data_IF_728935046277
#
_entry.id   IF_728935046277
#
_cell.length_a   1.000
_cell.length_b   1.000
_cell.length_c   1.000
_cell.angle_alpha   90.00
_cell.angle_beta   90.00
_cell.angle_gamma   90.00
#
_symmetry.space_group_name_H-M   'P 1'
#
loop_
_entity.id
_entity.type
_entity.pdbx_description
1 polymer ?
#
# COMPACT_ATOMS: atom_id res chain seq x y z
N UNK A 1 47.56 24.36 64.86
CA UNK A 1 45.63 24.99 64.15
C UNK A 1 45.82 24.02 63.63
N UNK A 2 44.43 23.52 64.91
CA UNK A 2 44.01 22.08 64.54
C UNK A 2 42.36 22.76 64.03
N UNK A 3 41.66 21.97 63.23
CA UNK A 3 40.40 22.43 62.71
C UNK A 3 39.84 20.94 62.89
N UNK A 4 38.72 20.68 64.03
CA UNK A 4 38.09 19.52 64.10
C UNK A 4 36.64 20.09 64.05
N UNK A 5 35.83 19.45 62.82
CA UNK A 5 34.54 19.43 62.36
C UNK A 5 34.12 17.94 62.33
N UNK A 6 33.04 18.14 62.77
CA UNK A 6 32.49 16.67 62.82
C UNK A 6 30.98 16.29 61.98
N UNK A 7 30.26 15.66 62.53
CA UNK A 7 29.19 15.28 62.46
C UNK A 7 28.56 14.82 60.67
N UNK A 8 27.82 13.19 60.66
CA UNK A 8 26.72 12.73 59.70
C UNK A 8 26.50 11.76 58.95
N UNK A 9 26.71 10.43 60.48
CA UNK A 9 25.86 9.35 59.50
C UNK A 9 24.59 9.58 59.03
N UNK A 10 25.00 9.12 57.82
CA UNK A 10 23.56 9.29 57.08
C UNK A 10 22.76 8.28 57.15
N UNK A 11 21.03 8.69 57.63
CA UNK A 11 20.18 7.69 57.58
C UNK A 11 19.88 7.06 56.51
N UNK A 12 19.58 5.50 56.59
CA UNK A 12 18.99 4.58 56.10
C UNK A 12 18.13 4.83 56.24
N UNK A 13 16.71 5.06 55.33
CA UNK A 13 15.29 4.90 55.23
C UNK A 13 15.12 3.89 54.36
N UNK A 14 14.24 2.27 54.24
CA UNK A 14 14.28 1.45 54.70
C UNK A 14 12.43 2.14 53.92
N UNK A 15 12.07 2.13 52.84
CA UNK A 15 10.91 2.10 52.59
C UNK A 15 10.02 1.34 51.34
N UNK A 16 9.27 -0.05 52.06
CA UNK A 16 8.77 -0.79 51.29
C UNK A 16 7.32 -0.61 50.55
N UNK A 17 7.03 -0.70 49.43
CA UNK A 17 5.93 -0.49 48.71
C UNK A 17 5.28 -1.00 47.38
N UNK A 18 5.07 -1.72 47.09
CA UNK A 18 4.67 -1.81 45.61
C UNK A 18 5.12 -2.82 44.79
N UNK A 19 4.53 -4.38 44.59
CA UNK A 19 4.64 -4.73 43.14
C UNK A 19 3.32 -4.12 42.50
N UNK A 20 3.84 -3.98 41.62
CA UNK A 20 3.56 -3.62 40.32
C UNK A 20 3.98 -4.21 38.76
N UNK A 21 3.40 -4.74 38.05
CA UNK A 21 3.58 -5.37 37.04
C UNK A 21 4.65 -4.59 36.18
N UNK A 22 5.74 -5.40 35.29
CA UNK A 22 7.18 -4.67 35.27
C UNK A 22 6.82 -4.11 33.46
N UNK A 23 6.18 -3.39 33.55
CA UNK A 23 6.05 -2.39 32.06
C UNK A 23 7.32 -1.59 31.95
N UNK A 24 8.33 -2.28 31.55
CA UNK A 24 9.55 -1.57 30.84
C UNK A 24 9.26 -0.08 30.26
N UNK A 25 9.41 0.78 31.22
CA UNK A 25 9.48 2.69 30.38
C UNK A 25 10.82 3.25 30.91
N UNK A 26 11.94 2.38 32.04
CA UNK A 26 13.04 3.31 32.03
C UNK A 26 14.45 2.65 31.97
N UNK A 27 14.70 2.78 30.38
CA UNK A 27 16.27 2.60 30.15
C UNK A 27 16.52 2.77 28.60
N UNK A 28 16.00 3.87 28.02
CA UNK A 28 16.33 4.41 26.87
C UNK A 28 16.99 5.93 26.72
N UNK A 29 17.81 6.08 27.42
CA UNK A 29 18.69 7.21 27.77
C UNK A 29 20.35 6.95 28.11
N UNK A 30 20.98 5.59 27.77
CA UNK A 30 22.20 5.42 27.98
C UNK A 30 22.76 4.87 26.65
N UNK A 31 21.95 4.26 26.07
CA UNK A 31 22.34 3.46 24.66
C UNK A 31 23.09 4.03 23.80
N UNK A 32 22.85 5.16 23.51
CA UNK A 32 23.84 5.72 22.62
C UNK A 32 25.44 5.98 22.12
N UNK A 33 25.69 6.03 23.29
CA UNK A 33 27.19 6.34 23.62
C UNK A 33 28.10 4.77 23.69
N UNK A 34 27.83 3.92 23.17
CA UNK A 34 28.37 2.83 23.23
C UNK A 34 28.50 2.08 21.67
N UNK A 35 27.59 3.25 20.87
CA UNK A 35 27.57 2.02 19.39
C UNK A 35 27.41 1.35 19.01
N UNK A 36 25.91 0.91 20.14
CA UNK A 36 25.12 -0.68 19.63
C UNK A 36 24.21 0.44 18.84
N UNK A 37 24.65 -0.10 17.53
CA UNK A 37 23.52 0.11 16.68
C UNK A 37 22.46 -1.24 16.70
N UNK A 38 21.35 -0.47 16.93
CA UNK A 38 20.01 -1.47 17.63
C UNK A 38 20.06 -2.49 16.19
N UNK A 39 19.72 -3.78 16.69
CA UNK A 39 19.73 -4.98 15.47
C UNK A 39 18.68 -4.21 14.73
N UNK A 40 18.91 -4.72 13.25
CA UNK A 40 17.56 -4.35 12.24
C UNK A 40 16.82 -5.78 12.30
N UNK A 41 15.04 -5.12 13.06
CA UNK A 41 14.59 -6.49 12.84
C UNK A 41 14.67 -7.37 11.48
N UNK A 42 14.40 -8.99 12.09
CA UNK A 42 14.06 -9.26 10.39
C UNK A 42 12.87 -8.94 9.56
N UNK A 43 12.99 -8.87 8.28
CA UNK A 43 11.76 -8.70 7.98
C UNK A 43 10.41 -8.92 7.95
N UNK A 44 10.71 -10.29 8.37
CA UNK A 44 9.24 -10.86 8.97
C UNK A 44 8.23 -10.23 10.50
N UNK A 45 9.26 -9.75 10.83
CA UNK A 45 8.70 -9.20 12.34
C UNK A 45 8.88 -7.59 12.61
N UNK A 46 8.87 -6.70 11.35
CA UNK A 46 8.96 -5.31 11.24
C UNK A 46 7.25 -5.44 11.24
N UNK A 47 6.76 -4.31 11.79
CA UNK A 47 4.88 -4.04 11.69
C UNK A 47 4.95 -4.15 10.08
N UNK A 48 3.65 -4.06 10.01
CA UNK A 48 2.79 -3.71 8.25
C UNK A 48 3.43 -2.65 7.66
N UNK A 49 4.06 -2.46 6.51
CA UNK A 49 4.32 -1.55 5.54
C UNK A 49 3.07 -0.08 5.76
N UNK A 50 3.57 0.96 5.93
CA UNK A 50 2.67 2.19 5.43
C UNK A 50 2.64 2.89 4.26
N UNK A 51 1.55 2.15 3.08
CA UNK A 51 1.55 3.09 2.09
C UNK A 51 0.86 3.84 1.94
N UNK A 52 0.98 5.25 1.54
CA UNK A 52 0.31 5.75 1.26
C UNK A 52 -0.58 6.20 -0.22
N UNK A 53 -1.58 5.91 -0.54
CA UNK A 53 -1.78 5.93 -1.89
C UNK A 53 -2.65 7.32 -1.98
N UNK A 54 -2.45 7.78 -3.50
CA UNK A 54 -3.37 8.79 -3.42
C UNK A 54 -3.88 8.78 -5.11
N UNK A 55 -4.97 9.51 -4.99
CA UNK A 55 -5.75 9.35 -6.67
C UNK A 55 -6.58 10.40 -6.83
N UNK A 56 -6.55 10.92 -8.47
CA UNK A 56 -7.59 12.09 -8.65
C UNK A 56 -8.37 11.40 -9.69
N UNK A 57 -9.61 11.53 -9.02
CA UNK A 57 -10.67 10.86 -10.13
C UNK A 57 -11.26 12.20 -11.32
N UNK A 58 -10.98 12.18 -12.32
CA UNK A 58 -11.34 12.72 -13.54
C UNK A 58 -12.66 13.35 -13.56
N UNK A 59 -13.29 14.75 -14.69
CA UNK A 59 -14.25 14.80 -14.75
C UNK A 59 -15.00 14.18 -15.57
N UNK A 60 -14.11 13.40 -16.29
CA UNK A 60 -14.60 12.12 -17.33
C UNK A 60 -14.83 10.64 -16.72
N UNK A 61 -14.28 10.93 -15.50
CA UNK A 61 -14.26 9.38 -14.78
C UNK A 61 -15.57 8.68 -15.15
N UNK A 62 -15.03 7.23 -15.88
CA UNK A 62 -15.70 5.57 -15.82
C UNK A 62 -16.47 6.51 -16.84
N UNK A 63 -16.69 7.27 -18.12
CA UNK A 63 -17.73 7.83 -18.91
C UNK A 63 -18.37 6.56 -19.56
N UNK A 64 -19.66 6.89 -20.24
CA UNK A 64 -20.63 6.12 -20.61
C UNK A 64 -20.21 5.99 -21.99
N UNK A 65 -21.07 5.31 -23.10
CA UNK A 65 -20.89 5.44 -24.78
C UNK A 65 -21.37 7.08 -24.91
N UNK A 66 -22.69 7.87 -24.05
CA UNK A 66 -22.49 9.44 -24.39
C UNK A 66 -21.48 9.73 -23.48
N UNK A 67 -19.99 9.93 -23.10
CA UNK A 67 -19.43 10.89 -22.42
C UNK A 67 -20.14 11.22 -21.07
N UNK A 68 -20.89 10.54 -20.28
CA UNK A 68 -21.51 10.95 -19.18
C UNK A 68 -20.46 10.42 -18.38
N UNK A 69 -20.33 11.03 -17.39
CA UNK A 69 -19.22 10.60 -16.00
C UNK A 69 -19.86 10.07 -15.14
N UNK A 70 -19.39 8.77 -14.68
CA UNK A 70 -19.59 8.06 -13.68
C UNK A 70 -19.61 7.91 -12.30
N UNK A 71 -19.64 7.15 -11.18
CA UNK A 71 -19.18 7.00 -9.87
C UNK A 71 -18.52 5.00 -10.67
N UNK A 72 -17.40 4.95 -9.94
CA UNK A 72 -16.43 3.50 -10.19
C UNK A 72 -15.96 2.88 -9.06
N UNK A 73 -15.97 1.53 -8.73
CA UNK A 73 -15.74 0.81 -7.43
C UNK A 73 -14.04 1.14 -7.84
N UNK A 74 -13.31 0.72 -7.13
CA UNK A 74 -12.03 0.59 -6.85
C UNK A 74 -11.40 -0.22 -6.07
N UNK A 75 -10.62 -1.77 -6.65
CA UNK A 75 -10.79 -2.75 -5.64
C UNK A 75 -9.07 -2.48 -5.30
N UNK A 76 -8.59 -2.92 -4.42
CA UNK A 76 -7.67 -2.55 -3.73
C UNK A 76 -7.23 -3.91 -3.12
N UNK A 77 -5.90 -4.61 -3.71
CA UNK A 77 -5.42 -6.44 -3.30
C UNK A 77 -4.10 -5.62 -2.68
N UNK A 78 -3.95 -6.93 -1.83
CA UNK A 78 -2.51 -6.68 -0.97
C UNK A 78 -2.46 -8.92 -1.38
N UNK A 79 -1.43 -8.54 -2.02
CA UNK A 79 -0.70 -9.55 -2.86
C UNK A 79 0.84 -10.37 -2.68
N UNK A 80 0.58 -11.62 -2.17
CA UNK A 80 2.09 -12.49 -2.36
C UNK A 80 2.46 -12.46 -3.33
N UNK A 81 1.89 -13.28 -4.32
CA UNK A 81 2.41 -12.82 -5.77
C UNK A 81 1.68 -12.03 -6.99
N UNK A 82 1.90 -11.78 -7.67
CA UNK A 82 1.35 -10.73 -9.26
C UNK A 82 0.80 -11.45 -10.42
N UNK A 83 1.21 -12.80 -10.68
CA UNK A 83 1.26 -13.61 -11.51
C UNK A 83 -0.14 -14.13 -11.95
N UNK A 84 -0.91 -14.29 -11.06
CA UNK A 84 -2.32 -14.43 -10.95
C UNK A 84 -3.39 -13.36 -11.22
N UNK A 85 -2.82 -12.52 -10.78
CA UNK A 85 -3.71 -11.07 -10.46
C UNK A 85 -3.25 -10.82 -12.32
N UNK A 86 -2.01 -11.18 -12.79
CA UNK A 86 -2.33 -9.82 -14.35
C UNK A 86 -2.76 -11.36 -15.37
N UNK A 87 -2.98 -12.84 -15.04
CA UNK A 87 -3.77 -13.46 -15.79
C UNK A 87 -4.71 -13.67 -16.07
N UNK A 88 -5.93 -13.29 -14.90
CA UNK A 88 -6.68 -13.29 -14.62
C UNK A 88 -7.74 -12.00 -15.76
N UNK A 89 -8.75 -12.50 -16.27
CA UNK A 89 -9.58 -11.24 -16.59
C UNK A 89 -10.50 -10.68 -16.25
N UNK A 90 -10.51 -9.39 -17.12
CA UNK A 90 -11.66 -8.33 -16.24
C UNK A 90 -12.87 -8.79 -15.13
N UNK A 91 -13.73 -10.04 -16.50
CA UNK A 91 -14.69 -10.50 -15.91
C UNK A 91 -14.34 -11.07 -14.51
N UNK A 92 -12.85 -11.66 -14.12
CA UNK A 92 -12.95 -12.41 -12.76
C UNK A 92 -12.96 -11.33 -11.50
N UNK A 93 -13.01 -9.93 -12.34
CA UNK A 93 -12.81 -8.87 -11.36
C UNK A 93 -14.34 -7.83 -11.11
N UNK A 94 -15.33 -8.15 -12.16
CA UNK A 94 -16.40 -7.65 -11.94
C UNK A 94 -17.41 -8.36 -11.14
N UNK A 95 -17.11 -9.23 -11.68
CA UNK A 95 -17.93 -10.75 -11.08
C UNK A 95 -17.87 -11.04 -9.39
N UNK A 96 -18.67 -10.40 -8.70
CA UNK A 96 -18.51 -10.44 -6.91
C UNK A 96 -17.80 -12.13 -6.46
N UNK A 97 -16.87 -12.29 -5.69
CA UNK A 97 -16.13 -13.09 -5.37
C UNK A 97 -15.46 -14.08 -6.20
N UNK A 98 -15.54 -14.00 -7.31
CA UNK A 98 -14.40 -14.43 -8.63
C UNK A 98 -13.29 -14.42 -8.23
N UNK A 99 -13.11 -13.50 -7.84
CA UNK A 99 -11.77 -12.44 -7.80
C UNK A 99 -10.61 -13.31 -6.77
N UNK A 100 -11.81 -13.78 -5.47
CA UNK A 100 -10.99 -14.28 -4.66
C UNK A 100 -10.56 -15.61 -5.20
N UNK A 101 -11.77 -16.17 -5.62
CA UNK A 101 -11.62 -18.03 -5.96
C UNK A 101 -9.96 -17.56 -7.38
N UNK A 102 -10.03 -16.74 -7.94
CA UNK A 102 -9.23 -16.83 -9.35
C UNK A 102 -7.89 -16.26 -8.75
N UNK A 103 -7.63 -15.53 -7.46
CA UNK A 103 -6.28 -15.39 -6.70
C UNK A 103 -6.09 -16.02 -5.58
N UNK A 104 -6.74 -16.67 -5.27
CA UNK A 104 -6.40 -18.12 -4.45
C UNK A 104 -5.58 -17.58 -3.01
N UNK A 105 -5.05 -18.42 -2.97
CA UNK A 105 -3.69 -17.94 -1.95
C UNK A 105 -2.73 -16.80 -1.94
N UNK A 106 -2.82 -16.32 -2.62
CA UNK A 106 -1.75 -15.05 -3.42
C UNK A 106 -2.33 -14.16 -2.45
N UNK A 107 -3.68 -14.08 -2.49
CA UNK A 107 -4.90 -12.90 -2.39
C UNK A 107 -4.72 -13.20 -0.24
N UNK A 108 -4.03 -11.90 -0.21
CA UNK A 108 -3.64 -11.47 1.26
C UNK A 108 -4.84 -10.69 2.34
N UNK A 109 -5.47 -10.00 1.76
CA UNK A 109 -6.24 -8.84 1.83
C UNK A 109 -6.86 -7.96 0.46
N UNK A 110 -8.17 -7.65 0.59
CA UNK A 110 -9.04 -7.30 -0.51
C UNK A 110 -10.06 -5.99 0.46
N UNK A 111 -10.22 -4.82 -0.32
CA UNK A 111 -10.88 -3.96 0.07
C UNK A 111 -11.79 -2.71 -1.17
N UNK A 112 -12.85 -2.21 -0.89
CA UNK A 112 -13.41 -1.62 -2.37
C UNK A 112 -13.39 0.06 -1.62
N UNK A 113 -13.25 0.78 -2.50
CA UNK A 113 -13.71 2.34 -2.58
C UNK A 113 -14.44 2.67 -3.31
N UNK A 114 -15.31 3.24 -3.16
CA UNK A 114 -16.03 4.10 -4.91
C UNK A 114 -15.50 5.79 -4.83
N UNK A 115 -14.92 5.71 -6.26
CA UNK A 115 -14.87 7.06 -6.84
C UNK A 115 -15.41 7.57 -7.10
N UNK A 116 -15.89 9.55 -6.83
CA UNK A 116 -16.85 9.40 -7.23
C UNK A 116 -15.71 11.00 -8.82
N UNK A 117 -16.90 11.16 -9.57
CA UNK A 117 -15.76 12.52 -10.64
C UNK A 117 -15.53 13.14 -9.98
N UNK A 118 -14.41 14.54 -10.50
CA UNK A 118 -13.73 15.38 -9.98
C UNK A 118 -13.79 15.57 -8.52
N UNK A 119 -13.27 14.33 -7.80
CA UNK A 119 -13.15 14.45 -6.39
C UNK A 119 -11.85 13.84 -6.65
N UNK A 120 -10.69 13.83 -5.35
CA UNK A 120 -9.19 13.36 -4.78
C UNK A 120 -9.37 12.33 -3.86
N UNK A 121 -8.98 11.85 -3.33
CA UNK A 121 -8.75 10.74 -2.58
C UNK A 121 -7.05 10.74 -1.74
N UNK A 122 -6.93 10.40 -0.80
CA UNK A 122 -5.43 10.16 -0.34
C UNK A 122 -6.02 9.28 1.00
N UNK A 123 -5.14 7.98 1.47
CA UNK A 123 -5.44 7.25 2.34
C UNK A 123 -3.96 6.15 2.80
N UNK A 124 -4.14 5.46 3.73
CA UNK A 124 -2.40 5.22 3.77
C UNK A 124 -3.50 3.30 4.01
N UNK A 125 -2.88 2.63 3.11
CA UNK A 125 -3.19 0.87 3.21
C UNK A 125 -2.12 0.19 4.09
N UNK A 126 -2.18 -0.30 5.41
CA UNK A 126 -1.49 -1.29 6.19
C UNK A 126 -1.16 -2.34 5.43
N UNK A 127 -0.06 -2.34 4.84
CA UNK A 127 0.29 -3.84 4.19
C UNK A 127 0.85 -4.90 4.64
N UNK A 128 0.81 -5.55 5.35
CA UNK A 128 1.11 -7.21 6.09
C UNK A 128 2.74 -7.41 5.21
N UNK A 129 3.76 -7.62 5.94
CA UNK A 129 4.95 -8.21 5.41
C UNK A 129 5.15 -9.22 4.54
N UNK A 130 4.06 -10.01 4.54
CA UNK A 130 3.67 -11.26 4.27
C UNK A 130 3.21 -10.84 2.53
N UNK A 131 2.87 -10.09 1.95
CA UNK A 131 2.29 -9.13 1.03
C UNK A 131 3.49 -8.43 0.20
N UNK A 132 3.76 -8.99 -1.02
CA UNK A 132 4.90 -8.63 -1.91
C UNK A 132 4.34 -7.28 -2.75
N UNK A 133 3.33 -6.95 -2.96
CA UNK A 133 2.47 -6.21 -3.83
C UNK A 133 0.94 -5.36 -3.05
N UNK A 134 1.10 -4.33 -3.85
CA UNK A 134 -0.39 -3.69 -3.85
C UNK A 134 -0.63 -3.58 -4.92
N UNK A 135 -2.12 -4.22 -5.35
CA UNK A 135 -2.68 -4.16 -6.38
C UNK A 135 -4.11 -3.51 -6.49
N UNK A 136 -3.88 -2.74 -7.87
CA UNK A 136 -5.73 -2.09 -7.49
C UNK A 136 -6.43 -2.27 -8.87
N UNK A 137 -7.55 -2.25 -9.00
CA UNK A 137 -8.82 -2.94 -10.56
C UNK A 137 -9.53 -1.47 -10.05
N UNK A 138 -9.54 -0.92 -11.21
CA UNK A 138 -10.72 -0.04 -11.26
C UNK A 138 -11.78 -0.55 -12.53
N UNK A 139 -13.34 -0.91 -11.69
CA UNK A 139 -14.29 -1.73 -12.95
C UNK A 139 -14.91 -0.25 -13.01
N UNK A 140 -13.96 -0.37 -14.26
CA UNK A 140 -14.67 0.84 -15.51
C UNK A 140 -16.12 -0.15 -16.57
N UNK A 141 -16.81 0.70 -16.95
CA UNK A 141 -17.80 0.23 -17.93
C UNK A 141 -17.10 -0.59 -19.02
N UNK A 142 -16.25 0.72 -19.69
CA UNK A 142 -15.51 0.07 -20.58
C UNK A 142 -14.24 0.53 -20.80
N UNK A 143 -13.76 -0.16 -20.06
CA UNK A 143 -11.97 -0.16 -19.92
C UNK A 143 -11.22 -0.27 -21.09
N UNK A 144 -10.23 0.75 -20.87
CA UNK A 144 -8.90 0.14 -21.98
C UNK A 144 -8.32 -1.34 -21.84
N UNK A 145 -8.08 -1.95 -22.33
CA UNK A 145 -7.44 -3.20 -22.24
C UNK A 145 -6.19 -3.11 -20.97
N UNK A 146 -5.57 -2.72 -20.84
CA UNK A 146 -3.92 -2.37 -20.74
C UNK A 146 -4.24 -1.63 -19.14
N UNK A 147 -4.62 -0.50 -19.09
CA UNK A 147 -4.82 0.37 -18.09
C UNK A 147 -6.18 0.05 -17.02
N UNK A 148 -6.89 -0.67 -16.74
CA UNK A 148 -7.68 -0.98 -16.00
C UNK A 148 -7.40 -1.65 -14.27
N UNK A 149 -5.84 -1.97 -14.59
CA UNK A 149 -5.93 -2.65 -13.15
C UNK A 149 -3.57 -2.41 -13.11
N UNK A 150 -3.25 -1.91 -12.42
CA UNK A 150 -1.72 -1.93 -11.70
C UNK A 150 -1.38 -2.61 -10.48
N UNK A 151 -0.62 -3.33 -10.34
CA UNK A 151 0.09 -3.79 -9.22
C UNK A 151 1.94 -3.26 -8.79
N UNK A 152 1.74 -2.86 -7.59
CA UNK A 152 3.02 -1.94 -7.24
C UNK A 152 3.90 -2.69 -6.12
N UNK A 153 5.24 -2.76 -6.18
CA UNK A 153 5.89 -3.40 -5.13
C UNK A 153 5.66 -2.48 -3.82
N UNK A 154 5.13 -3.82 -2.97
CA UNK A 154 5.10 -3.24 -1.40
C UNK A 154 6.24 -2.20 -0.60
N UNK A 155 7.42 -2.82 -0.99
CA UNK A 155 8.84 -2.10 -0.26
C UNK A 155 9.29 -1.14 -0.71
N UNK A 156 8.80 -0.58 -1.86
CA UNK A 156 9.20 0.53 -2.82
C UNK A 156 7.80 1.70 -2.83
N UNK A 157 6.81 0.99 -2.26
CA UNK A 157 5.53 1.79 -2.36
C UNK A 157 5.50 2.40 -1.02
N UNK A 158 6.18 1.54 -0.20
CA UNK A 158 6.31 2.26 1.39
C UNK A 158 7.31 3.29 2.07
N UNK A 159 8.23 3.59 0.70
CA UNK A 159 9.18 4.64 0.80
C UNK A 159 8.16 5.29 -0.65
N UNK A 160 7.81 5.48 -1.30
CA UNK A 160 7.26 6.45 -2.55
C UNK A 160 6.15 7.22 -2.31
N UNK A 161 5.26 6.34 -1.72
CA UNK A 161 3.95 6.21 -2.01
C UNK A 161 3.40 5.54 -3.34
N UNK A 162 2.15 5.59 -4.05
CA UNK A 162 1.45 5.50 -5.01
C UNK A 162 0.61 6.50 -5.13
N UNK A 163 0.91 7.31 -6.59
CA UNK A 163 -0.35 8.55 -7.07
C UNK A 163 -0.78 8.21 -8.37
N UNK A 164 -2.07 7.99 -8.67
CA UNK A 164 -2.32 7.45 -9.87
C UNK A 164 -3.76 8.74 -9.82
N UNK A 165 -4.07 8.70 -11.40
CA UNK A 165 -5.29 9.10 -12.07
C UNK A 165 -6.33 7.89 -12.58
N UNK A 166 -7.66 8.70 -12.20
CA UNK A 166 -8.85 7.36 -12.88
C UNK A 166 -9.34 8.16 -13.65
N UNK A 167 -9.14 7.78 -15.19
CA UNK A 167 -10.08 8.60 -16.23
C UNK A 167 -11.21 8.26 -16.86
N UNK A 168 -11.32 8.59 -17.95
CA UNK A 168 -12.46 7.60 -18.88
C UNK A 168 -12.69 6.15 -18.76
N UNK A 169 -11.71 5.32 -19.06
CA UNK A 169 -11.69 4.34 -19.14
C UNK A 169 -10.60 3.24 -18.59
N UNK A 170 -9.05 4.30 -17.78
CA UNK A 170 -7.89 4.06 -17.84
C UNK A 170 -7.60 4.88 -16.71
N UNK A 171 -6.72 4.01 -16.11
CA UNK A 171 -5.68 4.02 -14.74
C UNK A 171 -4.68 5.15 -15.40
N UNK A 172 -3.83 6.04 -14.83
CA UNK A 172 -2.65 6.31 -15.14
C UNK A 172 -1.39 6.35 -13.87
N UNK A 173 -0.57 6.17 -13.90
CA UNK A 173 0.39 5.80 -12.28
C UNK A 173 1.24 7.07 -12.71
N UNK A 174 1.35 8.22 -12.09
CA UNK A 174 2.26 9.42 -11.83
C UNK A 174 3.78 8.87 -10.58
N UNK A 175 3.17 7.73 -9.79
CA UNK A 175 4.31 7.56 -8.87
C UNK A 175 3.94 6.23 -8.70
N UNK A 176 4.68 5.60 -8.43
CA UNK A 176 4.81 3.94 -7.50
C UNK A 176 5.37 3.07 -8.88
N UNK A 177 6.48 2.05 -7.85
CA UNK A 177 7.05 0.90 -8.99
C UNK A 177 6.31 -0.37 -9.39
N UNK A 178 5.72 0.09 -10.44
CA UNK A 178 5.13 -0.99 -11.06
C UNK A 178 5.87 -2.46 -11.46
N UNK A 179 4.72 -3.52 -11.01
CA UNK A 179 5.63 -4.89 -11.42
C UNK A 179 4.68 -5.59 -12.20
N UNK A 180 5.03 -6.72 -12.97
CA UNK A 180 4.71 -7.81 -13.27
C UNK A 180 3.71 -7.36 -14.91
N UNK A 181 3.47 -6.37 -15.16
CA UNK A 181 2.67 -5.89 -16.07
C UNK A 181 3.06 -6.26 -17.27
N UNK A 182 4.89 -5.94 -17.89
CA UNK A 182 5.38 -6.28 -18.56
C UNK A 182 5.17 -7.87 -19.12
N UNK A 183 4.98 -8.83 -18.81
CA UNK A 183 4.53 -10.24 -18.97
C UNK A 183 3.33 -10.41 -19.36
N UNK A 184 2.36 -9.36 -19.28
CA UNK A 184 1.02 -9.36 -19.49
C UNK A 184 0.55 -9.35 -20.53
N UNK A 185 1.88 -8.42 -21.35
CA UNK A 185 1.74 -7.73 -22.53
C UNK A 185 2.65 -8.83 -23.21
N UNK A 186 1.82 -9.39 -23.83
CA UNK A 186 2.71 -10.36 -25.13
C UNK A 186 3.90 -9.35 -25.60
N UNK A 187 4.94 -9.84 -25.85
CA UNK A 187 6.36 -9.21 -25.88
C UNK A 187 6.16 -7.96 -27.02
N UNK A 188 6.59 -6.85 -26.67
CA UNK A 188 6.99 -5.71 -27.41
C UNK A 188 8.69 -5.37 -27.26
N UNK A 189 9.68 -5.57 -27.73
CA UNK A 189 11.14 -5.32 -27.76
C UNK A 189 11.64 -4.64 -26.93
N UNK A 190 11.00 -3.58 -25.90
CA UNK A 190 11.25 -2.57 -25.04
C UNK A 190 10.72 -2.70 -24.06
N UNK A 191 11.03 -3.51 -22.95
CA UNK A 191 9.83 -3.20 -21.78
C UNK A 191 9.86 -2.03 -20.94
N UNK A 192 9.50 -0.96 -21.26
CA UNK A 192 8.62 0.28 -20.75
C UNK A 192 7.24 -0.24 -20.69
N UNK A 193 6.78 -0.06 -19.96
CA UNK A 193 5.58 0.25 -19.43
C UNK A 193 4.52 1.09 -20.17
N UNK A 194 3.57 0.57 -21.17
CA UNK A 194 3.10 1.40 -21.81
C UNK A 194 2.11 2.57 -21.58
N UNK A 195 2.67 2.92 -20.54
CA UNK A 195 1.86 4.09 -19.54
C UNK A 195 1.52 5.27 -20.22
N UNK A 196 2.20 5.93 -21.35
CA UNK A 196 2.36 6.84 -21.99
C UNK A 196 1.75 6.62 -23.62
N UNK A 197 0.95 5.68 -23.84
CA UNK A 197 0.46 5.39 -24.95
C UNK A 197 -0.76 5.90 -24.96
N UNK A 198 -1.53 5.66 -26.27
CA UNK A 198 -2.92 6.30 -26.77
C UNK A 198 -3.83 5.54 -25.68
N UNK A 199 -4.62 6.04 -24.83
CA UNK A 199 -6.10 5.76 -24.51
C UNK A 199 -7.04 5.19 -25.65
N UNK A 200 -7.71 3.68 -25.89
CA UNK A 200 -8.32 3.12 -26.28
C UNK A 200 -9.69 2.53 -25.70
N UNK A 201 -10.43 3.20 -25.24
CA UNK A 201 -11.69 2.56 -24.66
C UNK A 201 -12.53 1.36 -25.25
N UNK A 202 -12.83 0.63 -24.29
CA UNK A 202 -13.47 -0.52 -25.16
C UNK A 202 -14.73 0.47 -25.84
N UNK A 203 -15.72 -0.39 -26.58
CA UNK A 203 -16.46 -0.07 -27.36
C UNK A 203 -17.64 -0.69 -26.34
N UNK A 204 -18.82 0.30 -25.82
CA UNK A 204 -19.76 0.08 -24.85
C UNK A 204 -20.75 -0.77 -25.70
N UNK A 205 -21.20 -1.68 -25.28
CA UNK A 205 -22.46 -3.09 -25.74
C UNK A 205 -23.48 -1.68 -25.73
N UNK A 206 -24.20 -1.86 -26.86
CA UNK A 206 -25.40 -1.36 -27.29
C UNK A 206 -26.75 -1.28 -26.17
#
# INVERSE_FOLDING_TARGET
>A
MKILITSGALLAALMLGGCSSPALTIANIALEASGLKKPELPESQKPPRKVTMSIAAGKNLNADGRNRPLSVVMRIYKLKETTGFYQSSFDAFVTPGRDKTQLGDDLVESREITLIPDQQYTWTEMVPRTANAVAVVVLFHSPDAQRWRFAFNAADAEKTGIVMGAHACALTVTTGAVVGQQNAQGAAPTGALNLLGPVTCRPSPA
#
